data_IF_955943719988
#
_entry.id   IF_955943719988
#
_cell.length_a   1.000
_cell.length_b   1.000
_cell.length_c   1.000
_cell.angle_alpha   90.00
_cell.angle_beta   90.00
_cell.angle_gamma   90.00
#
_symmetry.space_group_name_H-M   'P 1'
#
loop_
_entity.id
_entity.type
_entity.pdbx_description
1 polymer ?
#
# COMPACT_ATOMS: atom_id res chain seq x y z
N UNK A 1 20.36 24.43 7.39
CA UNK A 1 19.35 25.32 7.80
C UNK A 1 19.58 25.89 9.05
N UNK A 2 19.54 26.98 9.22
CA UNK A 2 19.99 27.63 10.43
C UNK A 2 19.32 28.72 10.70
N UNK A 3 18.60 28.52 12.04
CA UNK A 3 17.16 28.69 12.05
C UNK A 3 17.41 30.39 12.93
N UNK A 4 17.26 31.82 11.73
CA UNK A 4 16.96 32.48 12.49
C UNK A 4 16.03 33.10 13.62
N UNK A 5 16.57 32.96 14.71
CA UNK A 5 16.18 33.04 16.23
C UNK A 5 15.77 34.81 16.02
N UNK A 6 14.26 35.58 16.01
CA UNK A 6 13.91 36.76 16.10
C UNK A 6 14.20 37.57 16.98
N UNK A 7 15.04 38.17 16.91
CA UNK A 7 15.42 39.27 18.03
C UNK A 7 14.73 40.73 17.82
N UNK A 8 14.12 40.95 18.92
CA UNK A 8 13.50 42.53 18.99
C UNK A 8 12.26 42.46 18.86
N UNK A 9 11.41 43.22 20.18
CA UNK A 9 10.46 43.79 20.14
C UNK A 9 9.07 43.48 21.16
N UNK A 10 9.66 42.25 22.10
CA UNK A 10 8.36 42.38 23.49
C UNK A 10 8.83 42.10 24.29
N UNK A 11 9.68 43.13 25.35
CA UNK A 11 10.58 42.98 26.22
C UNK A 11 10.77 44.56 26.83
N UNK A 12 9.35 45.21 26.87
CA UNK A 12 9.20 46.12 27.78
C UNK A 12 8.67 45.20 28.96
N UNK A 13 8.97 44.88 29.65
CA UNK A 13 8.31 43.77 30.50
C UNK A 13 7.42 45.27 31.87
N UNK A 14 6.32 44.62 32.13
CA UNK A 14 5.72 45.28 33.34
C UNK A 14 6.72 45.76 34.56
N UNK A 15 7.62 45.08 34.84
CA UNK A 15 8.69 44.43 35.20
C UNK A 15 9.87 45.89 35.49
N UNK A 16 9.81 46.73 33.89
CA UNK A 16 10.48 47.73 33.85
C UNK A 16 10.12 48.78 33.71
N UNK A 17 8.18 48.78 33.92
CA UNK A 17 7.98 49.82 34.17
C UNK A 17 7.62 50.35 35.75
N UNK A 18 7.54 48.78 36.25
CA UNK A 18 7.57 49.09 37.83
C UNK A 18 8.90 49.45 38.07
N UNK A 19 10.51 48.97 37.64
CA UNK A 19 11.74 49.66 37.93
C UNK A 19 11.94 50.65 37.72
N UNK A 20 11.18 51.60 36.99
CA UNK A 20 11.26 52.41 36.99
C UNK A 20 10.61 53.57 37.59
N UNK A 21 8.84 53.13 38.11
CA UNK A 21 8.80 53.71 38.96
C UNK A 21 9.24 53.89 40.16
N UNK A 22 10.04 52.55 40.55
CA UNK A 22 10.29 52.90 41.73
C UNK A 22 11.92 53.40 41.59
N UNK A 23 12.71 53.52 40.75
CA UNK A 23 13.56 54.61 40.30
C UNK A 23 13.40 56.21 40.42
N UNK A 24 12.35 56.24 39.99
CA UNK A 24 11.72 58.27 40.40
C UNK A 24 11.10 58.17 41.63
N UNK A 25 10.94 57.04 42.25
CA UNK A 25 10.04 57.11 43.98
C UNK A 25 11.92 57.21 44.42
N UNK A 26 12.76 56.61 44.42
CA UNK A 26 13.95 56.17 45.55
C UNK A 26 14.88 57.30 44.75
N UNK A 27 15.02 57.90 43.85
CA UNK A 27 16.41 58.63 43.36
C UNK A 27 15.90 59.91 42.96
N UNK A 28 14.85 60.32 43.06
CA UNK A 28 14.71 61.33 42.55
C UNK A 28 13.62 62.47 43.36
N UNK A 29 13.28 61.80 44.38
CA UNK A 29 12.24 61.73 45.13
C UNK A 29 12.95 62.83 45.99
N UNK A 30 12.37 63.78 47.14
CA UNK A 30 12.66 64.64 48.29
C UNK A 30 12.28 63.77 49.69
N UNK A 31 12.48 63.58 50.25
CA UNK A 31 11.90 63.31 51.44
C UNK A 31 11.67 64.31 52.21
N UNK A 32 10.57 64.39 53.24
CA UNK A 32 10.47 65.82 53.98
C UNK A 32 11.01 65.18 55.56
N UNK A 33 11.76 65.96 56.04
CA UNK A 33 11.99 66.04 57.56
C UNK A 33 11.27 65.35 58.90
N UNK A 34 10.87 64.75 59.45
CA UNK A 34 9.96 64.27 60.98
C UNK A 34 8.41 64.25 59.93
N UNK A 35 8.56 63.75 58.68
CA UNK A 35 7.29 62.93 58.00
C UNK A 35 7.51 61.46 57.20
N UNK A 36 6.43 60.77 56.78
CA UNK A 36 6.81 59.70 56.09
C UNK A 36 6.31 60.36 54.83
N UNK A 37 6.42 61.27 54.08
CA UNK A 37 5.96 61.74 52.98
C UNK A 37 6.83 62.57 52.32
N UNK A 38 7.11 62.12 51.11
CA UNK A 38 8.05 61.69 50.07
C UNK A 38 6.89 63.55 48.86
N UNK A 39 8.16 64.41 48.74
CA UNK A 39 8.20 64.83 47.65
C UNK A 39 8.69 64.53 46.43
N UNK A 40 7.69 64.75 45.35
CA UNK A 40 7.98 63.95 43.99
C UNK A 40 7.14 64.63 43.30
N UNK A 41 7.97 64.87 41.71
CA UNK A 41 8.01 66.14 40.53
C UNK A 41 6.62 64.97 40.04
N UNK A 42 5.40 65.95 39.51
CA UNK A 42 4.56 65.30 39.24
C UNK A 42 4.38 65.09 37.49
N UNK A 43 4.96 65.82 36.84
CA UNK A 43 5.20 65.83 35.44
C UNK A 43 6.13 64.70 34.79
N UNK A 44 6.89 64.31 35.24
CA UNK A 44 7.48 62.53 35.43
C UNK A 44 6.91 61.47 35.24
N UNK A 45 6.01 61.75 36.46
CA UNK A 45 5.09 60.54 37.15
C UNK A 45 4.03 60.71 36.36
N UNK A 46 3.70 61.58 35.91
CA UNK A 46 2.31 61.71 35.14
C UNK A 46 2.57 61.04 33.86
N UNK A 47 3.55 61.64 32.81
CA UNK A 47 4.65 61.22 31.52
C UNK A 47 4.43 59.66 31.91
N UNK A 48 5.14 59.23 32.82
CA UNK A 48 5.35 57.88 32.82
C UNK A 48 4.06 56.62 32.71
N UNK A 49 3.10 57.57 33.65
CA UNK A 49 1.51 56.83 33.79
C UNK A 49 0.76 56.54 32.68
N UNK A 50 0.60 58.02 31.30
CA UNK A 50 0.37 57.97 30.46
C UNK A 50 1.12 56.83 29.60
N UNK A 51 2.42 56.45 29.75
CA UNK A 51 3.03 55.93 28.98
C UNK A 51 2.72 54.40 28.67
N UNK A 52 2.73 53.65 30.42
CA UNK A 52 2.12 53.04 30.97
C UNK A 52 0.88 52.53 30.62
N UNK A 53 -0.09 53.93 30.60
CA UNK A 53 -1.50 53.71 30.07
C UNK A 53 -1.39 53.03 28.30
N UNK A 54 -0.34 53.82 28.14
CA UNK A 54 -0.34 53.83 26.24
C UNK A 54 -0.37 52.09 26.03
N UNK A 55 1.17 51.45 26.33
CA UNK A 55 1.85 49.99 26.11
C UNK A 55 1.31 49.41 26.52
N UNK A 56 1.19 49.23 28.03
CA UNK A 56 0.67 47.68 28.80
C UNK A 56 -1.13 47.19 28.05
N UNK A 57 -1.59 47.83 27.67
CA UNK A 57 -2.92 47.38 27.25
C UNK A 57 -2.52 47.03 25.67
N UNK A 58 -1.87 47.37 24.94
CA UNK A 58 -1.75 47.16 23.62
C UNK A 58 -0.65 45.70 23.56
N UNK A 59 0.18 45.44 24.75
CA UNK A 59 0.84 44.42 25.07
C UNK A 59 0.23 42.84 25.40
N UNK A 60 -0.68 43.47 26.04
CA UNK A 60 -1.90 42.47 26.85
C UNK A 60 -2.64 42.15 25.30
N UNK A 61 -2.87 42.46 25.16
CA UNK A 61 -3.90 42.10 23.65
C UNK A 61 -3.63 42.03 22.22
N UNK A 62 -2.22 42.05 22.18
CA UNK A 62 -1.15 41.43 20.99
C UNK A 62 -0.92 40.09 21.79
N UNK A 63 -0.75 40.07 23.09
CA UNK A 63 -0.03 38.27 23.53
C UNK A 63 -1.48 37.65 23.67
N UNK A 64 -2.57 37.91 23.64
CA UNK A 64 -3.93 37.54 23.93
C UNK A 64 -4.23 36.68 22.26
N UNK A 65 -3.85 38.02 21.45
CA UNK A 65 -3.96 37.42 20.22
C UNK A 65 -3.12 36.55 19.80
N UNK A 66 -1.84 36.62 19.90
CA UNK A 66 -1.05 35.16 19.89
C UNK A 66 -1.07 33.85 20.49
N UNK A 67 -1.64 34.21 21.82
CA UNK A 67 -2.33 32.89 22.34
C UNK A 67 -3.60 32.37 21.55
N UNK A 68 -4.33 32.90 21.41
CA UNK A 68 -5.21 32.62 20.25
C UNK A 68 -4.88 31.99 18.75
N UNK A 69 -3.82 32.66 18.45
CA UNK A 69 -3.86 32.17 17.32
C UNK A 69 -2.53 30.53 17.08
N UNK A 70 -2.15 30.74 18.51
CA UNK A 70 -1.59 29.62 18.89
C UNK A 70 -2.77 28.78 18.90
N UNK A 71 -3.82 28.79 19.74
CA UNK A 71 -4.54 27.52 20.07
C UNK A 71 -5.63 27.26 18.72
N UNK A 72 -5.34 27.97 17.99
CA UNK A 72 -6.30 27.95 16.46
C UNK A 72 -5.42 26.98 15.76
N UNK A 73 -4.15 27.24 16.33
CA UNK A 73 -3.08 26.12 14.93
C UNK A 73 -2.88 24.95 15.41
N UNK A 74 -3.18 24.64 17.13
CA UNK A 74 -3.08 23.37 17.56
C UNK A 74 -3.94 22.80 17.45
N UNK A 75 -5.41 23.31 17.29
CA UNK A 75 -6.55 22.83 16.75
C UNK A 75 -6.81 22.64 15.34
N UNK A 76 -6.16 22.78 14.76
CA UNK A 76 -6.26 22.51 13.02
C UNK A 76 -4.91 21.32 13.01
N UNK A 77 -3.69 21.93 13.56
CA UNK A 77 -2.92 19.75 13.58
C UNK A 77 -3.65 19.15 13.86
N UNK A 78 -4.26 19.49 15.32
CA UNK A 78 -5.30 17.91 15.59
C UNK A 78 -5.95 17.18 14.75
N UNK A 79 -6.87 18.47 14.15
CA UNK A 79 -7.92 17.68 13.29
C UNK A 79 -7.08 17.27 11.68
N UNK A 80 -6.10 17.98 10.78
CA UNK A 80 -5.27 17.36 10.44
C UNK A 80 -4.93 16.07 10.54
N UNK A 81 -4.08 15.99 11.92
CA UNK A 81 -3.15 14.71 12.24
C UNK A 81 -4.41 13.17 12.30
N UNK A 82 -5.66 13.84 12.91
CA UNK A 82 -6.81 13.07 12.87
C UNK A 82 -7.46 12.57 11.46
N UNK A 83 -7.19 13.34 10.50
CA UNK A 83 -7.92 12.86 9.50
C UNK A 83 -6.89 12.08 8.60
N UNK A 84 -5.32 12.33 9.01
CA UNK A 84 -4.51 11.63 7.97
C UNK A 84 -4.15 9.47 8.97
N UNK A 85 -4.42 9.87 9.93
CA UNK A 85 -4.42 8.73 10.59
C UNK A 85 -5.98 8.06 10.15
N UNK A 86 -6.69 8.36 10.39
CA UNK A 86 -8.28 7.76 9.19
C UNK A 86 -8.25 7.71 8.04
N UNK A 87 -7.27 8.60 7.02
CA UNK A 87 -7.23 8.05 5.54
C UNK A 87 -6.53 6.91 5.86
N UNK A 88 -5.50 6.85 6.86
CA UNK A 88 -3.75 5.79 6.62
C UNK A 88 -4.79 4.42 6.94
N UNK A 89 -5.88 4.57 8.15
CA UNK A 89 -6.18 3.18 8.44
C UNK A 89 -7.38 2.78 7.16
N UNK A 90 -8.47 3.66 6.50
CA UNK A 90 -8.78 3.07 5.74
C UNK A 90 -8.06 3.05 4.14
N UNK A 91 -7.10 3.63 4.39
CA UNK A 91 -6.15 2.87 2.70
C UNK A 91 -5.24 1.16 3.62
N UNK A 92 -4.94 1.18 4.87
CA UNK A 92 -4.92 0.17 5.39
C UNK A 92 -5.89 -1.11 5.21
N UNK A 93 -6.61 -0.92 5.56
CA UNK A 93 -8.01 -2.02 5.38
C UNK A 93 -8.42 -1.97 3.71
N UNK A 94 -8.31 -0.94 2.74
CA UNK A 94 -8.52 -1.93 1.54
C UNK A 94 -7.61 -2.26 1.18
N UNK A 95 -6.35 -2.17 1.14
CA UNK A 95 -4.94 -3.18 0.75
C UNK A 95 -5.23 -4.79 1.18
N UNK A 96 -5.34 -4.26 2.35
CA UNK A 96 -5.68 -6.02 3.65
C UNK A 96 -6.54 -6.79 2.83
N UNK A 97 -7.83 -6.39 2.51
CA UNK A 97 -8.86 -6.95 1.73
C UNK A 97 -8.44 -6.90 0.02
N UNK A 98 -7.98 -6.25 -0.52
CA UNK A 98 -7.04 -6.44 -1.60
C UNK A 98 -5.74 -7.66 -1.48
N UNK A 99 -5.02 -7.62 -0.71
CA UNK A 99 -4.09 -8.61 -0.63
C UNK A 99 -4.82 -9.97 -0.05
N UNK A 100 -6.07 -10.26 0.51
CA UNK A 100 -6.46 -11.38 0.87
C UNK A 100 -7.41 -12.18 -0.25
N UNK A 101 -7.64 -11.25 -1.50
CA UNK A 101 -8.50 -11.35 -2.34
C UNK A 101 -7.54 -12.10 -3.72
N UNK A 102 -6.26 -11.60 -3.59
CA UNK A 102 -5.69 -12.05 -4.52
C UNK A 102 -4.47 -13.07 -4.19
N UNK A 103 -4.53 -13.48 -2.77
CA UNK A 103 -4.07 -14.57 -2.28
C UNK A 103 -5.36 -15.70 -2.06
N UNK A 104 -6.55 -15.76 -2.31
CA UNK A 104 -7.46 -16.14 -2.85
C UNK A 104 -7.41 -17.32 -3.94
N UNK A 105 -7.31 -15.64 -4.96
CA UNK A 105 -7.41 -15.97 -6.77
C UNK A 105 -6.56 -16.90 -6.61
N UNK A 106 -5.06 -16.37 -6.16
CA UNK A 106 -3.76 -17.43 -6.70
C UNK A 106 -3.88 -18.69 -6.23
N UNK A 107 -4.70 -19.19 -5.00
CA UNK A 107 -5.01 -20.41 -4.51
C UNK A 107 -5.78 -21.08 -5.46
N UNK A 108 -7.05 -20.43 -5.68
CA UNK A 108 -7.82 -21.26 -6.66
C UNK A 108 -7.25 -21.02 -7.81
N UNK A 109 -6.29 -20.42 -8.52
CA UNK A 109 -6.00 -20.30 -9.99
C UNK A 109 -5.13 -21.66 -10.01
N UNK A 110 -4.20 -21.74 -8.89
CA UNK A 110 -3.01 -23.19 -8.37
C UNK A 110 -4.42 -24.37 -8.93
N UNK A 111 -5.21 -24.43 -7.71
CA UNK A 111 -6.31 -25.62 -8.34
C UNK A 111 -6.71 -25.87 -9.53
N UNK A 112 -7.24 -24.83 -10.21
CA UNK A 112 -7.32 -25.08 -11.45
C UNK A 112 -6.62 -25.09 -12.35
N UNK A 113 -5.28 -25.15 -12.55
CA UNK A 113 -3.73 -25.32 -13.39
C UNK A 113 -3.64 -26.89 -12.99
N UNK A 114 -3.63 -27.39 -11.83
CA UNK A 114 -3.48 -29.17 -11.23
C UNK A 114 -4.93 -29.52 -11.95
N UNK A 115 -5.93 -29.13 -11.67
CA UNK A 115 -7.15 -30.04 -12.39
C UNK A 115 -7.16 -29.99 -13.90
N UNK A 116 -6.39 -29.04 -14.33
CA UNK A 116 -6.26 -29.06 -16.19
C UNK A 116 -5.50 -29.74 -16.13
N UNK A 117 -4.29 -30.00 -15.90
CA UNK A 117 -3.36 -31.08 -15.92
C UNK A 117 -3.54 -32.01 -15.49
N UNK A 118 -4.29 -32.35 -14.46
CA UNK A 118 -4.54 -34.05 -14.04
C UNK A 118 -5.70 -34.27 -15.43
N UNK A 119 -6.87 -33.70 -15.82
CA UNK A 119 -7.55 -33.91 -17.01
C UNK A 119 -7.07 -34.01 -18.41
N UNK A 120 -6.27 -33.50 -18.71
CA UNK A 120 -5.01 -33.10 -19.96
C UNK A 120 -4.51 -34.57 -20.05
N UNK A 121 -3.98 -34.96 -19.13
CA UNK A 121 -3.13 -36.44 -18.58
C UNK A 121 -4.00 -37.85 -18.53
N UNK A 122 -5.09 -37.13 -18.44
CA UNK A 122 -6.21 -38.54 -18.31
C UNK A 122 -6.76 -38.21 -19.72
N UNK A 123 -6.66 -37.07 -20.47
CA UNK A 123 -7.54 -37.25 -21.57
C UNK A 123 -6.06 -37.61 -22.87
N UNK A 124 -4.81 -37.45 -22.76
CA UNK A 124 -4.06 -38.46 -23.36
C UNK A 124 -3.88 -39.50 -23.23
N UNK A 125 -3.94 -40.13 -22.03
CA UNK A 125 -4.01 -41.77 -21.67
C UNK A 125 -5.33 -42.30 -22.37
N UNK A 126 -6.06 -41.89 -22.06
CA UNK A 126 -7.60 -41.96 -23.09
C UNK A 126 -7.58 -42.46 -24.51
N UNK A 127 -6.81 -41.30 -24.96
CA UNK A 127 -6.58 -41.32 -26.21
C UNK A 127 -5.67 -42.04 -26.82
N UNK A 128 -4.73 -42.27 -26.35
CA UNK A 128 -3.58 -43.23 -26.40
C UNK A 128 -4.24 -44.89 -26.27
N UNK A 129 -5.17 -45.32 -25.36
CA UNK A 129 -5.78 -46.41 -25.02
C UNK A 129 -6.72 -46.79 -26.39
N UNK A 130 -7.04 -45.51 -26.47
CA UNK A 130 -8.05 -45.80 -27.77
C UNK A 130 -7.52 -46.38 -29.31
N UNK A 131 -6.07 -45.28 -29.04
CA UNK A 131 -5.65 -45.45 -30.70
C UNK A 131 -5.04 -46.90 -30.48
N UNK A 132 -4.44 -47.52 -29.52
CA UNK A 132 -3.97 -48.88 -29.21
C UNK A 132 -5.35 -49.85 -29.60
N UNK A 133 -6.69 -49.77 -29.59
CA UNK A 133 -7.75 -50.26 -29.58
C UNK A 133 -7.82 -50.76 -30.78
N UNK A 134 -7.84 -49.53 -31.57
CA UNK A 134 -8.45 -49.43 -33.54
C UNK A 134 -6.83 -50.30 -33.56
N UNK A 135 -5.80 -49.82 -33.29
CA UNK A 135 -4.38 -50.43 -33.70
C UNK A 135 -4.66 -51.92 -33.58
N UNK A 136 -5.00 -52.63 -32.58
CA UNK A 136 -5.34 -53.76 -32.30
C UNK A 136 -6.17 -53.98 -33.35
N UNK A 137 -7.45 -53.94 -33.45
CA UNK A 137 -7.99 -54.34 -34.63
C UNK A 137 -7.94 -54.45 -35.91
N UNK A 138 -7.42 -53.20 -36.21
CA UNK A 138 -6.41 -53.67 -37.58
C UNK A 138 -5.65 -54.67 -37.91
N UNK A 139 -4.72 -54.68 -37.14
CA UNK A 139 -3.66 -55.92 -36.69
C UNK A 139 -4.83 -57.53 -36.59
N UNK A 140 -5.59 -57.17 -36.34
CA UNK A 140 -6.36 -58.91 -36.31
C UNK A 140 -7.08 -58.83 -37.80
N UNK A 141 -7.43 -57.56 -38.34
CA UNK A 141 -8.13 -57.87 -39.83
C UNK A 141 -6.98 -58.01 -40.74
N UNK A 142 -6.29 -57.72 -40.76
CA UNK A 142 -4.83 -57.49 -41.74
C UNK A 142 -4.21 -59.80 -41.35
N UNK A 143 -4.08 -59.65 -40.28
CA UNK A 143 -4.03 -61.23 -39.92
C UNK A 143 -4.48 -62.03 -40.78
N UNK A 144 -5.99 -61.93 -40.81
CA UNK A 144 -7.13 -62.52 -41.48
C UNK A 144 -7.01 -62.26 -42.63
N UNK A 145 -6.96 -61.48 -43.24
CA UNK A 145 -6.63 -61.15 -44.35
C UNK A 145 -5.43 -61.59 -45.39
N UNK A 146 -4.30 -61.53 -44.67
CA UNK A 146 -3.10 -62.54 -44.85
C UNK A 146 -3.42 -63.93 -44.83
N UNK A 147 -3.93 -64.71 -43.75
CA UNK A 147 -4.81 -65.78 -44.13
C UNK A 147 -5.58 -65.96 -45.39
N UNK A 148 -6.35 -65.40 -45.75
CA UNK A 148 -7.42 -65.95 -46.48
C UNK A 148 -6.58 -65.82 -48.06
N UNK A 149 -5.29 -64.74 -47.93
CA UNK A 149 -4.50 -64.84 -49.38
C UNK A 149 -3.62 -65.76 -49.85
N UNK A 150 -2.66 -66.61 -48.30
CA UNK A 150 -2.30 -67.76 -48.07
C UNK A 150 -2.71 -68.44 -48.63
N UNK A 151 -4.15 -68.96 -48.18
CA UNK A 151 -5.36 -70.10 -48.72
C UNK A 151 -5.57 -70.08 -49.84
N UNK A 152 -5.52 -68.48 -50.37
CA UNK A 152 -5.75 -68.78 -51.87
C UNK A 152 -4.70 -69.16 -52.84
N UNK A 153 -3.64 -68.64 -52.38
CA UNK A 153 -2.58 -69.11 -53.25
C UNK A 153 -2.13 -70.47 -53.19
N UNK A 154 -2.03 -71.08 -51.92
CA UNK A 154 -1.88 -72.84 -51.82
C UNK A 154 -2.97 -73.75 -52.67
N UNK A 155 -4.17 -72.93 -52.97
CA UNK A 155 -5.39 -73.81 -53.37
C UNK A 155 -4.96 -73.63 -55.16
N UNK A 156 -4.16 -72.51 -55.27
CA UNK A 156 -3.68 -72.55 -56.55
C UNK A 156 -2.82 -73.55 -57.02
N UNK A 157 -1.65 -73.70 -55.98
CA UNK A 157 -0.28 -74.34 -56.25
C UNK A 157 -0.76 -75.99 -56.41
N UNK A 158 -1.64 -75.78 -55.36
CA UNK A 158 -2.30 -77.71 -55.50
C UNK A 158 -2.83 -77.72 -56.93
N UNK A 159 -3.35 -77.21 -56.97
CA UNK A 159 -4.54 -77.65 -58.45
C UNK A 159 -3.65 -77.48 -59.49
N UNK A 160 -2.36 -77.05 -59.53
CA UNK A 160 -1.46 -76.80 -60.13
C UNK A 160 -0.36 -77.97 -60.54
N UNK A 161 0.13 -78.34 -59.32
CA UNK A 161 0.39 -79.71 -59.30
C UNK A 161 -0.45 -81.03 -59.62
N UNK A 162 -1.63 -81.27 -59.11
CA UNK A 162 -2.49 -81.91 -59.41
C UNK A 162 -2.88 -82.12 -61.14
N UNK A 163 -2.96 -81.22 -61.76
CA UNK A 163 -3.46 -80.46 -63.02
C UNK A 163 -2.44 -81.38 -63.94
N UNK A 164 -0.70 -81.04 -63.54
CA UNK A 164 0.62 -81.63 -64.14
C UNK A 164 0.32 -83.35 -63.80
N UNK A 165 -0.13 -83.58 -63.03
CA UNK A 165 0.25 -85.21 -62.39
C UNK A 165 -0.66 -85.96 -63.35
N UNK A 166 -2.00 -85.09 -63.91
CA UNK A 166 -2.99 -85.78 -64.37
C UNK A 166 -2.99 -85.81 -66.23
N UNK A 167 -1.47 -85.64 -66.53
CA UNK A 167 -0.93 -85.35 -67.46
C UNK A 167 0.34 -86.26 -67.50
N UNK A 168 0.45 -87.59 -67.67
CA UNK A 168 1.90 -88.09 -67.31
C UNK A 168 2.89 -88.37 -69.22
N UNK A 169 2.13 -87.69 -70.19
CA UNK A 169 2.62 -88.35 -71.06
C UNK A 169 2.36 -87.00 -72.19
N UNK A 170 3.26 -86.34 -72.00
CA UNK A 170 3.88 -85.19 -72.52
C UNK A 170 5.48 -84.99 -72.35
N UNK A 171 6.60 -86.01 -72.82
CA UNK A 171 7.74 -86.05 -71.94
C UNK A 171 8.40 -87.09 -72.72
N UNK A 172 8.46 -87.51 -73.88
CA UNK A 172 9.49 -88.74 -74.21
C UNK A 172 8.80 -89.59 -74.96
#
# INVERSE_FOLDING_TARGET
>A
MARAVGKGGAKIDIDYWVDRLEELLLDRSRRIPFTSKTIVDGDEYLHLIDQIRISVPKEITEAQRVLQEQDQIIARAREEAANIVALAQEQRDRLVGEHELLRRAEVEREKLLERARQEAARIAAEADAYALEVLRELEQQLNAFQKTVRNGIALLEGQRTAKEEKDPKAGS
#
